data_IF_075688356540
#
_entry.id   IF_075688356540
#
_cell.length_a   1.000
_cell.length_b   1.000
_cell.length_c   1.000
_cell.angle_alpha   90.00
_cell.angle_beta   90.00
_cell.angle_gamma   90.00
#
_symmetry.space_group_name_H-M   'P 1'
#
loop_
_entity.id
_entity.type
_entity.pdbx_description
1 polymer ?
#
# COMPACT_ATOMS: atom_id res chain seq x y z
N UNK A 1 17.34 -1.57 4.58
CA UNK A 1 16.11 -2.16 3.73
C UNK A 1 16.92 -3.24 3.11
N UNK A 2 16.08 -4.51 3.06
CA UNK A 2 16.19 -5.97 2.56
C UNK A 2 14.92 -6.31 2.08
N UNK A 3 15.83 -6.68 0.80
CA UNK A 3 14.96 -7.45 -0.35
C UNK A 3 14.99 -9.22 0.21
N UNK A 4 13.33 -9.43 -0.51
CA UNK A 4 13.35 -10.63 -0.43
C UNK A 4 11.94 -11.35 -1.17
N UNK A 5 12.16 -12.88 -1.29
CA UNK A 5 11.20 -12.98 -2.32
C UNK A 5 9.74 -14.34 -2.11
N UNK A 6 10.15 -14.22 -0.99
CA UNK A 6 9.49 -15.43 0.17
C UNK A 6 8.91 -14.62 1.17
N UNK A 7 7.61 -15.15 1.83
CA UNK A 7 6.79 -14.57 2.92
C UNK A 7 7.59 -14.83 4.49
N UNK A 8 8.07 -16.18 4.39
CA UNK A 8 8.51 -16.73 5.79
C UNK A 8 10.23 -15.88 5.56
N UNK A 9 10.81 -15.52 4.41
CA UNK A 9 11.81 -14.76 4.68
C UNK A 9 11.51 -13.42 5.31
N UNK A 10 10.28 -12.88 4.74
CA UNK A 10 10.06 -11.39 5.21
C UNK A 10 9.35 -11.15 7.07
N UNK A 11 8.79 -12.23 7.30
CA UNK A 11 8.72 -12.72 8.94
C UNK A 11 9.93 -13.16 9.61
N UNK A 12 11.12 -13.81 9.08
CA UNK A 12 12.43 -13.86 9.89
C UNK A 12 12.85 -12.15 9.52
N UNK A 13 13.11 -11.84 8.97
CA UNK A 13 13.46 -10.19 9.29
C UNK A 13 12.57 -10.00 10.35
N UNK A 14 11.53 -9.54 10.37
CA UNK A 14 10.87 -8.91 11.13
C UNK A 14 10.87 -9.78 12.35
N UNK A 15 10.94 -10.82 12.40
CA UNK A 15 11.10 -11.30 14.20
C UNK A 15 12.85 -11.28 14.72
N UNK A 16 13.64 -10.98 13.28
CA UNK A 16 15.38 -10.77 14.14
C UNK A 16 14.94 -9.57 14.29
N UNK A 17 14.15 -8.70 13.75
CA UNK A 17 14.28 -6.96 14.22
C UNK A 17 13.65 -6.66 15.48
N UNK A 18 12.45 -7.59 16.11
CA UNK A 18 11.96 -7.48 17.34
C UNK A 18 10.72 -6.71 16.94
N UNK A 19 9.93 -6.95 15.53
CA UNK A 19 9.08 -5.90 15.17
C UNK A 19 8.00 -6.11 15.71
N UNK A 20 6.83 -5.78 16.59
CA UNK A 20 5.55 -5.41 17.02
C UNK A 20 4.42 -5.63 16.15
N UNK A 21 4.63 -4.10 15.84
CA UNK A 21 3.43 -3.29 14.61
C UNK A 21 3.91 -3.24 13.74
N UNK A 22 3.47 -3.72 12.73
CA UNK A 22 4.05 -3.88 11.19
C UNK A 22 3.40 -3.54 10.41
N UNK A 23 3.79 -2.17 9.35
CA UNK A 23 3.04 -1.68 8.04
C UNK A 23 3.28 -2.23 7.15
N UNK A 24 2.06 -2.75 6.03
CA UNK A 24 2.58 -3.47 4.59
C UNK A 24 2.12 -2.56 3.74
N UNK A 25 2.48 -1.78 2.81
CA UNK A 25 2.06 -1.30 2.01
C UNK A 25 2.29 -1.78 0.57
N UNK A 26 2.01 -1.17 -0.50
CA UNK A 26 2.58 -1.36 -2.11
C UNK A 26 0.61 -1.12 -2.82
N UNK A 27 0.64 -1.37 -3.68
CA UNK A 27 -0.46 -1.06 -4.98
C UNK A 27 -1.43 -2.25 -4.58
N UNK A 28 -2.35 -1.99 -5.18
CA UNK A 28 -3.46 -2.76 -4.99
C UNK A 28 -3.84 -4.01 -5.91
N UNK A 29 -3.88 -5.15 -5.14
CA UNK A 29 -3.32 -6.53 -5.98
C UNK A 29 -1.88 -7.24 -5.93
N UNK A 30 -0.80 -6.33 -5.02
CA UNK A 30 0.07 -6.82 -4.73
C UNK A 30 0.38 -7.85 -3.81
N UNK A 31 -0.66 -8.21 -3.48
CA UNK A 31 -0.69 -9.17 -2.48
C UNK A 31 -0.65 -9.03 -0.42
N UNK A 32 -0.57 -7.63 -0.44
CA UNK A 32 -0.59 -7.27 1.00
C UNK A 32 -1.17 -7.74 1.97
N UNK A 33 -2.26 -8.17 1.88
CA UNK A 33 -3.54 -8.45 2.50
C UNK A 33 -3.49 -10.60 2.80
N UNK A 34 -2.76 -10.71 1.87
CA UNK A 34 -2.25 -12.13 1.96
C UNK A 34 -1.41 -12.39 2.93
N UNK A 35 0.41 -11.49 3.02
CA UNK A 35 1.31 -11.42 3.38
C UNK A 35 0.64 -10.98 4.80
N UNK A 36 0.52 -9.61 5.50
CA UNK A 36 -0.75 -9.76 6.27
C UNK A 36 -1.10 -10.35 7.19
N UNK A 37 -1.64 -11.76 6.43
CA UNK A 37 -2.69 -12.84 7.67
C UNK A 37 -1.06 -13.68 7.81
N UNK A 38 -0.44 -13.85 6.89
CA UNK A 38 0.71 -14.97 7.20
C UNK A 38 1.34 -14.53 8.53
N UNK A 39 1.79 -13.22 8.39
CA UNK A 39 3.13 -12.66 9.23
C UNK A 39 2.34 -12.46 10.79
N UNK A 40 0.38 -12.10 10.83
CA UNK A 40 -0.55 -12.09 11.87
C UNK A 40 -0.68 -13.68 12.49
N UNK A 41 -0.70 -14.89 11.89
CA UNK A 41 -0.84 -16.06 11.98
C UNK A 41 0.78 -16.38 12.60
N UNK A 42 1.78 -15.92 12.22
CA UNK A 42 2.95 -16.05 12.98
C UNK A 42 3.73 -15.37 14.06
N UNK A 43 2.61 -14.24 14.44
CA UNK A 43 3.16 -13.03 15.02
C UNK A 43 1.66 -13.05 16.80
N UNK A 44 0.83 -14.28 16.49
CA UNK A 44 -0.34 -13.95 16.77
C UNK A 44 -0.59 -12.96 17.39
N UNK A 45 -1.19 -12.27 16.52
CA UNK A 45 -1.63 -10.56 16.19
C UNK A 45 -2.65 -10.24 15.38
N UNK A 46 -3.35 -9.53 15.57
CA UNK A 46 -4.43 -8.74 14.73
C UNK A 46 -4.10 -8.13 13.53
N UNK A 47 -4.96 -8.23 12.40
CA UNK A 47 -5.19 -7.39 11.19
C UNK A 47 -5.48 -6.65 11.46
N UNK A 48 -5.23 -5.18 10.79
CA UNK A 48 -6.25 -3.53 10.54
C UNK A 48 -5.86 -4.09 9.18
N UNK A 49 -7.21 -3.63 8.17
CA UNK A 49 -7.05 -3.15 6.96
C UNK A 49 -7.67 -1.68 6.53
N UNK A 50 -6.61 -0.64 5.88
CA UNK A 50 -7.43 0.33 5.81
C UNK A 50 -8.95 0.75 5.19
N UNK A 51 -9.32 -0.33 4.08
CA UNK A 51 -10.04 -0.57 3.60
C UNK A 51 -11.22 -1.12 4.54
N UNK A 52 -11.28 -1.61 5.55
CA UNK A 52 -12.67 -1.68 6.78
C UNK A 52 -12.70 -0.33 7.42
N UNK A 53 -11.95 0.87 7.22
CA UNK A 53 -12.50 1.77 8.02
C UNK A 53 -12.57 3.35 6.78
N UNK A 54 -12.80 2.50 5.52
CA UNK A 54 -13.12 3.52 4.48
C UNK A 54 -14.76 3.64 4.05
N UNK A 55 -15.14 5.00 4.32
CA UNK A 55 -16.49 5.63 3.86
C UNK A 55 -16.67 5.15 2.48
N UNK A 56 -16.90 3.90 2.12
CA UNK A 56 -17.17 3.50 0.90
C UNK A 56 -18.03 4.16 0.05
N UNK A 57 -19.01 5.03 0.48
CA UNK A 57 -20.05 6.24 -0.48
C UNK A 57 -19.47 7.03 -1.02
N UNK A 58 -18.35 7.65 -0.48
CA UNK A 58 -18.22 8.91 -0.89
C UNK A 58 -16.67 8.70 -1.83
N UNK A 59 -16.64 9.67 -3.02
CA UNK A 59 -15.11 9.67 -4.30
C UNK A 59 -14.27 9.82 -3.56
N UNK A 60 -13.21 9.03 -2.97
CA UNK A 60 -12.30 9.63 -2.62
C UNK A 60 -11.24 8.54 -2.22
N UNK A 61 -10.43 8.72 -1.47
CA UNK A 61 -9.46 7.21 0.05
C UNK A 61 -9.61 7.63 1.14
N UNK A 62 -8.17 8.64 0.70
CA UNK A 62 -7.53 9.06 2.26
C UNK A 62 -8.47 10.22 3.16
N UNK A 63 -9.47 10.70 2.19
CA UNK A 63 -10.11 11.62 2.92
C UNK A 63 -11.33 11.19 3.73
N UNK A 64 -11.57 9.89 3.56
CA UNK A 64 -12.91 9.13 3.94
C UNK A 64 -12.51 7.85 4.82
N UNK A 65 -11.37 8.02 4.92
CA UNK A 65 -11.00 6.94 6.37
C UNK A 65 -11.11 7.20 7.62
N UNK A 66 -12.58 6.61 8.50
CA UNK A 66 -12.64 6.96 9.76
C UNK A 66 -11.08 6.90 10.60
N UNK A 67 -10.40 7.68 10.91
CA UNK A 67 -9.48 7.94 11.02
C UNK A 67 -9.57 7.64 13.09
N UNK A 68 -10.57 8.20 13.51
CA UNK A 68 -10.79 7.88 14.86
C UNK A 68 -10.99 6.65 15.27
N UNK A 69 -12.23 5.68 14.49
CA UNK A 69 -12.26 4.14 14.73
C UNK A 69 -10.99 3.76 14.37
N UNK A 70 -10.27 3.68 13.36
CA UNK A 70 -8.92 3.01 13.40
C UNK A 70 -8.24 3.52 14.32
N UNK A 71 -7.97 4.89 15.32
CA UNK A 71 -6.59 4.82 15.98
C UNK A 71 -7.45 4.18 17.24
N UNK A 72 -8.71 4.51 17.35
CA UNK A 72 -9.15 4.08 18.82
C UNK A 72 -9.08 2.32 18.87
N UNK A 73 -8.88 1.75 17.66
CA UNK A 73 -9.28 -0.05 17.32
C UNK A 73 -7.63 -0.62 17.53
N UNK A 74 -6.71 0.54 17.25
CA UNK A 74 -5.41 0.07 16.81
C UNK A 74 -4.40 0.14 18.16
N UNK A 75 -4.69 1.70 19.08
CA UNK A 75 -4.40 1.54 20.06
C UNK A 75 -4.57 0.62 21.37
N UNK A 76 -5.77 0.13 21.04
CA UNK A 76 -5.79 -1.24 22.19
C UNK A 76 -4.78 -2.41 21.67
N UNK A 77 -4.27 -2.80 20.79
CA UNK A 77 -3.25 -3.77 20.32
C UNK A 77 -1.75 -3.58 20.86
N UNK A 78 -1.12 -4.44 21.73
CA UNK A 78 0.46 -4.60 21.81
C UNK A 78 1.15 -4.46 20.53
N UNK A 79 0.44 -5.39 19.57
CA UNK A 79 1.00 -6.24 18.42
C UNK A 79 -0.20 -6.01 17.59
N UNK A 80 0.51 -5.64 16.29
CA UNK A 80 -0.73 -5.62 15.29
C UNK A 80 0.40 -5.80 13.63
N UNK A 81 -0.77 -5.97 12.52
CA UNK A 81 -0.40 -5.93 11.38
C UNK A 81 -1.24 -4.51 10.87
N UNK A 82 -1.37 -3.97 10.24
CA UNK A 82 -1.84 -2.87 9.35
C UNK A 82 -1.52 -2.67 7.85
N UNK A 83 -2.13 -2.99 7.20
CA UNK A 83 -1.73 -2.60 5.67
C UNK A 83 -3.18 -2.31 4.79
N UNK A 84 -2.27 -1.55 3.60
CA UNK A 84 -3.54 -0.83 2.97
C UNK A 84 -2.53 -0.15 1.87
N UNK A 85 -3.17 0.66 0.98
CA UNK A 85 -2.41 1.53 0.22
C UNK A 85 -1.86 2.53 0.31
N UNK A 86 -1.78 3.74 0.15
CA UNK A 86 -0.64 4.71 0.73
C UNK A 86 -0.79 5.06 2.20
N UNK A 87 -0.33 3.92 3.02
CA UNK A 87 -0.54 3.49 4.51
C UNK A 87 0.14 4.68 5.31
N UNK A 88 1.40 4.75 5.05
CA UNK A 88 2.24 5.86 5.48
C UNK A 88 1.16 7.31 5.80
N UNK A 89 1.08 7.85 4.94
CA UNK A 89 -0.21 9.14 4.83
C UNK A 89 -1.14 8.57 5.91
N UNK A 90 -1.91 7.54 5.84
CA UNK A 90 -2.38 7.17 6.70
C UNK A 90 -2.30 6.94 8.11
N UNK A 91 -1.48 6.04 8.40
CA UNK A 91 -0.51 6.09 9.87
C UNK A 91 -0.70 7.66 10.15
N UNK A 92 0.35 8.95 9.16
CA UNK A 92 0.65 9.87 9.46
C UNK A 92 -1.07 10.73 9.94
N UNK A 93 -2.15 10.93 9.53
CA UNK A 93 -3.28 11.40 9.44
C UNK A 93 -3.96 10.44 10.64
N UNK A 94 -3.53 9.29 11.24
CA UNK A 94 -3.86 8.76 12.59
C UNK A 94 -3.40 8.33 13.88
N UNK A 95 -1.80 9.69 13.33
CA UNK A 95 -1.15 9.61 14.87
C UNK A 95 -0.69 8.37 15.04
N UNK A 96 -0.85 7.10 14.27
CA UNK A 96 -0.35 5.95 14.31
C UNK A 96 1.40 5.24 13.99
N UNK A 97 1.81 4.89 14.96
CA UNK A 97 3.61 4.48 14.67
C UNK A 97 3.56 3.17 14.35
N UNK A 98 4.44 2.42 13.85
CA UNK A 98 4.93 1.36 13.19
C UNK A 98 6.55 0.84 13.61
N UNK A 99 6.65 -0.32 14.08
CA UNK A 99 8.35 -0.94 14.23
C UNK A 99 9.17 -0.96 12.83
N UNK A 100 8.02 -1.38 11.72
CA UNK A 100 8.46 -1.77 10.56
C UNK A 100 7.40 -1.48 9.58
N UNK A 101 7.78 -1.40 8.31
CA UNK A 101 7.39 -1.53 6.97
C UNK A 101 7.69 -2.10 5.62
N UNK A 102 6.91 -3.21 5.63
CA UNK A 102 7.08 -4.25 4.67
C UNK A 102 6.35 -3.08 3.22
N UNK A 103 7.10 -3.16 2.00
CA UNK A 103 6.55 -2.68 0.91
C UNK A 103 6.47 -4.13 0.01
N UNK A 104 5.15 -4.26 -0.94
CA UNK A 104 5.06 -5.49 -1.61
C UNK A 104 4.92 -5.02 -3.37
N UNK A 105 6.07 -5.54 -3.53
CA UNK A 105 6.58 -5.09 -5.16
C UNK A 105 5.95 -6.38 -5.94
N UNK A 106 4.80 -6.26 -6.81
CA UNK A 106 4.64 -7.38 -7.53
C UNK A 106 5.28 -7.33 -8.32
N UNK A 107 6.00 -8.62 -9.10
CA UNK A 107 6.52 -9.09 -9.99
C UNK A 107 6.11 -9.68 -11.26
N UNK A 108 6.56 -9.63 -12.69
CA UNK A 108 6.30 -10.34 -13.77
C UNK A 108 7.40 -10.58 -14.46
N UNK A 109 7.42 -11.61 -15.06
CA UNK A 109 8.96 -12.14 -15.89
C UNK A 109 9.98 -11.11 -15.14
N UNK A 110 10.49 -11.12 -13.91
CA UNK A 110 11.23 -10.65 -12.47
C UNK A 110 11.71 -8.89 -12.81
N UNK A 111 10.27 -8.41 -13.57
CA UNK A 111 10.43 -7.24 -13.31
C UNK A 111 9.29 -6.53 -12.63
N UNK A 112 9.56 -5.72 -12.01
CA UNK A 112 8.50 -5.05 -10.99
C UNK A 112 7.30 -4.65 -12.09
N UNK A 113 6.29 -5.05 -11.76
CA UNK A 113 5.05 -4.67 -12.71
C UNK A 113 4.35 -3.32 -12.75
N UNK A 114 4.39 -3.10 -11.36
CA UNK A 114 3.89 -1.36 -11.48
C UNK A 114 5.06 -0.15 -11.61
N UNK A 115 6.22 -0.59 -11.65
CA UNK A 115 7.27 0.20 -11.66
C UNK A 115 6.82 1.63 -12.29
N UNK A 116 6.61 1.75 -13.84
CA UNK A 116 6.23 2.99 -14.50
C UNK A 116 5.47 3.86 -13.52
N UNK A 117 4.48 3.09 -13.23
CA UNK A 117 3.08 4.01 -12.51
C UNK A 117 3.73 4.68 -10.83
N UNK A 118 4.72 3.59 -10.60
CA UNK A 118 4.90 4.08 -8.59
C UNK A 118 6.37 4.50 -8.77
N UNK A 119 6.91 4.59 -9.80
CA UNK A 119 8.63 4.74 -9.13
C UNK A 119 8.73 5.85 -10.28
N UNK A 120 8.23 7.08 -10.95
CA UNK A 120 8.55 7.60 -11.91
C UNK A 120 9.52 8.87 -11.57
N UNK A 121 10.48 9.02 -12.85
CA UNK A 121 11.01 10.06 -13.30
C UNK A 121 10.95 11.20 -13.86
N UNK A 122 9.56 11.40 -13.96
CA UNK A 122 8.99 12.21 -14.76
C UNK A 122 8.27 13.20 -14.14
N UNK A 123 7.78 14.16 -14.80
CA UNK A 123 6.43 15.22 -13.98
C UNK A 123 5.34 14.30 -13.99
N UNK A 124 4.98 14.52 -12.66
CA UNK A 124 3.93 13.81 -12.16
C UNK A 124 2.57 14.23 -12.99
N UNK A 125 2.06 15.70 -13.22
CA UNK A 125 1.40 16.05 -14.13
C UNK A 125 1.05 16.16 -15.27
N UNK A 126 2.16 15.77 -15.94
CA UNK A 126 2.13 15.36 -17.43
C UNK A 126 2.15 13.97 -17.60
N UNK A 127 2.53 12.83 -16.47
CA UNK A 127 1.90 11.66 -16.64
C UNK A 127 0.28 11.45 -16.35
N UNK A 128 -0.14 11.74 -15.34
CA UNK A 128 -1.27 11.96 -14.90
C UNK A 128 -2.22 12.27 -16.55
N UNK A 129 -2.28 13.84 -16.78
CA UNK A 129 -2.52 14.17 -18.00
C UNK A 129 -2.61 12.65 -19.13
N UNK A 130 -1.68 12.40 -19.41
CA UNK A 130 -1.69 11.39 -20.06
C UNK A 130 -2.37 10.13 -19.39
N UNK A 131 -2.20 9.75 -18.66
CA UNK A 131 -3.10 8.57 -17.78
C UNK A 131 -4.64 9.09 -18.44
N UNK A 132 -5.32 9.91 -17.63
CA UNK A 132 -6.34 10.61 -18.12
C UNK A 132 -7.22 10.68 -19.72
N UNK A 133 -5.95 10.69 -20.63
CA UNK A 133 -6.18 11.15 -21.95
C UNK A 133 -6.54 9.64 -22.53
N UNK A 134 -5.48 8.54 -22.04
CA UNK A 134 -5.78 7.30 -22.35
C UNK A 134 -6.88 6.78 -21.96
N UNK A 135 -7.35 6.93 -20.78
CA UNK A 135 -8.61 6.61 -19.73
C UNK A 135 -10.02 7.35 -21.28
N UNK A 136 -9.73 8.30 -21.09
CA UNK A 136 -10.93 8.90 -21.95
C UNK A 136 -10.89 8.46 -23.29
N UNK A 137 -9.89 8.20 -24.02
CA UNK A 137 -10.22 6.91 -25.11
C UNK A 137 -10.81 5.71 -25.48
N UNK A 138 -10.64 5.42 -24.21
CA UNK A 138 -11.13 3.61 -23.81
C UNK A 138 -12.64 3.95 -23.60
N UNK A 139 -13.00 5.21 -22.97
CA UNK A 139 -14.36 5.05 -22.52
C UNK A 139 -15.43 5.82 -23.25
N UNK A 140 -14.86 6.46 -24.87
CA UNK A 140 -15.48 7.11 -25.78
C UNK A 140 -15.89 8.49 -25.41
N UNK A 141 -14.95 9.02 -24.53
CA UNK A 141 -15.12 10.46 -23.75
C UNK A 141 -16.36 10.55 -22.81
N UNK A 142 -16.70 10.02 -22.08
CA UNK A 142 -17.41 9.92 -21.21
C UNK A 142 -16.90 10.80 -19.66
N UNK A 143 -17.91 12.07 -19.07
CA UNK A 143 -17.00 12.26 -18.00
C UNK A 143 -16.26 11.17 -17.02
N UNK A 144 -17.11 9.97 -16.81
CA UNK A 144 -16.37 9.24 -16.17
C UNK A 144 -14.89 8.53 -16.34
N UNK A 145 -14.26 8.94 -17.58
CA UNK A 145 -13.27 8.59 -18.08
C UNK A 145 -11.90 9.83 -17.55
N UNK A 146 -12.33 10.82 -17.50
CA UNK A 146 -11.47 12.12 -16.62
C UNK A 146 -11.23 11.71 -15.22
N UNK A 147 -11.91 10.78 -14.78
CA UNK A 147 -11.39 10.33 -13.33
C UNK A 147 -10.71 9.30 -12.69
N UNK A 148 -9.67 9.35 -12.25
CA UNK A 148 -8.66 8.55 -12.35
C UNK A 148 -8.83 7.78 -10.90
N UNK A 149 -9.42 8.63 -9.70
CA UNK A 149 -10.07 8.35 -8.22
C UNK A 149 -8.65 7.87 -7.55
N UNK A 150 -8.76 6.39 -6.98
CA UNK A 150 -7.65 6.08 -6.01
C UNK A 150 -6.85 5.59 -6.97
N UNK A 151 -6.63 5.31 -8.34
CA UNK A 151 -5.45 5.14 -9.41
C UNK A 151 -4.66 7.01 -8.69
N UNK A 152 -5.34 7.71 -9.37
CA UNK A 152 -4.44 9.24 -8.75
C UNK A 152 -3.74 9.24 -7.29
N UNK A 153 -4.42 9.14 -6.43
CA UNK A 153 -4.50 8.87 -5.32
C UNK A 153 -3.07 8.08 -5.26
N UNK A 154 -2.88 7.00 -5.41
CA UNK A 154 -1.65 6.38 -5.25
C UNK A 154 -0.60 6.79 -5.65
N UNK A 155 -0.80 7.41 -6.92
CA UNK A 155 0.68 7.82 -7.81
C UNK A 155 0.83 8.76 -7.12
N UNK A 156 -0.05 9.98 -7.30
CA UNK A 156 0.41 11.30 -6.37
C UNK A 156 1.10 11.22 -4.76
N UNK A 157 0.76 9.18 -4.50
CA UNK A 157 1.39 9.37 -2.95
C UNK A 157 2.73 8.48 -3.09
N UNK A 158 2.86 8.26 -4.21
CA UNK A 158 3.99 7.28 -4.81
C UNK A 158 4.60 8.32 -4.98
N UNK A 159 4.62 8.71 -5.92
CA UNK A 159 5.43 10.24 -6.17
C UNK A 159 5.97 11.41 -5.28
N UNK A 160 5.27 11.07 -4.51
CA UNK A 160 5.65 12.42 -2.63
C UNK A 160 6.36 11.50 -2.04
N UNK A 161 6.15 10.44 -1.61
CA UNK A 161 6.39 9.72 0.00
C UNK A 161 7.33 8.38 -0.40
N UNK A 162 7.23 7.64 -1.65
CA UNK A 162 7.96 7.01 -2.26
C UNK A 162 8.52 5.68 -1.12
N UNK A 163 7.01 5.29 -0.76
CA UNK A 163 7.03 3.79 0.18
C UNK A 163 8.22 3.13 0.25
N UNK A 164 8.47 2.81 -0.87
CA UNK A 164 9.60 1.37 -1.11
C UNK A 164 10.59 1.73 -0.66
N UNK A 165 11.18 3.56 -0.98
CA UNK A 165 12.65 3.66 -0.76
C UNK A 165 12.71 3.96 0.95
N UNK A 166 11.35 3.98 1.41
CA UNK A 166 11.85 4.00 3.64
C UNK A 166 11.40 2.58 3.81
N UNK A 167 11.05 1.59 3.54
CA UNK A 167 10.70 -0.25 3.59
C UNK A 167 11.94 -0.26 4.34
N UNK A 168 11.51 -1.07 5.25
CA UNK A 168 12.92 -2.40 5.98
C UNK A 168 12.52 -3.47 5.17
N UNK A 169 11.99 -3.87 4.93
CA UNK A 169 11.87 -4.95 3.68
C UNK A 169 10.90 -4.85 2.60
N UNK A 170 11.50 -5.05 1.41
CA UNK A 170 11.04 -5.04 0.14
C UNK A 170 10.18 -6.03 -0.28
N UNK A 171 8.99 -6.89 -0.28
CA UNK A 171 8.96 -8.22 -0.24
C UNK A 171 8.61 -8.10 -2.33
N UNK A 172 9.49 -9.00 -2.82
CA UNK A 172 8.96 -9.33 -3.91
C UNK A 172 7.95 -10.36 -4.14
N UNK A 173 6.92 -10.41 -5.26
CA UNK A 173 6.02 -11.35 -4.82
C UNK A 173 5.72 -11.75 -6.27
N UNK A 174 6.41 -12.87 -7.32
CA UNK A 174 6.09 -13.49 -8.48
C UNK A 174 4.61 -13.67 -8.84
N UNK A 175 4.01 -12.98 -9.76
CA UNK A 175 3.15 -13.63 -10.37
C UNK A 175 2.84 -14.65 -10.60
N UNK A 176 2.20 -15.80 -10.63
CA UNK A 176 2.18 -17.52 -11.21
C UNK A 176 1.65 -17.34 -12.42
N UNK A 177 2.28 -17.58 -13.63
CA UNK A 177 2.02 -17.52 -14.79
C UNK A 177 1.21 -18.64 -15.07
#
# INVERSE_FOLDING_TARGET
MVEVDTPDAVIDVLKTAGSRCVGIDGINGSGKSTLAKAIAAKFNCRVFCLDDYLEREKGGFLEFIDYNRLKADVSNEKSYVIEGVCLLEALDRAYLRIDALVYVKRRHLGLWADERDLDLNESLEDFLEGERRLTAMVTDGREEGLNLGLYEAIIRYHYKIRPQNSAHVVYFRDEQA
#
